data_IF_389518729347
#
_entry.id   IF_389518729347
#
_cell.length_a   1.000
_cell.length_b   1.000
_cell.length_c   1.000
_cell.angle_alpha   90.00
_cell.angle_beta   90.00
_cell.angle_gamma   90.00
#
_symmetry.space_group_name_H-M   'P 1'
#
loop_
_entity.id
_entity.type
_entity.pdbx_description
1 polymer ?
#
# COMPACT_ATOMS: atom_id res chain seq x y z
N UNK A 1 -12.30 12.19 22.91
CA UNK A 1 -13.23 12.41 23.76
C UNK A 1 -13.63 13.58 24.59
N UNK A 2 -12.46 13.18 25.09
CA UNK A 2 -11.68 14.45 26.63
C UNK A 2 -11.82 15.75 26.07
N UNK A 3 -11.49 16.51 24.60
CA UNK A 3 -11.54 17.69 24.52
C UNK A 3 -12.59 17.92 23.62
N UNK A 4 -13.78 17.19 23.45
CA UNK A 4 -14.65 18.08 22.59
C UNK A 4 -14.41 17.78 20.81
N UNK A 5 -15.34 17.77 20.32
CA UNK A 5 -15.77 17.79 18.93
C UNK A 5 -14.83 17.88 17.82
N UNK A 6 -14.69 19.33 18.23
CA UNK A 6 -13.62 20.36 17.46
C UNK A 6 -11.71 19.78 17.39
N UNK A 7 -11.69 19.70 18.44
CA UNK A 7 -10.24 18.76 18.36
C UNK A 7 -10.30 17.51 17.68
N UNK A 8 -11.31 16.49 17.69
CA UNK A 8 -11.28 15.39 16.14
C UNK A 8 -10.93 15.87 15.04
N UNK A 9 -11.41 17.35 14.44
CA UNK A 9 -10.55 17.54 13.13
C UNK A 9 -8.91 18.39 13.26
N UNK A 10 -8.71 17.60 14.06
CA UNK A 10 -7.04 18.47 14.18
C UNK A 10 -6.43 16.81 14.55
N UNK A 11 -7.16 15.98 14.47
CA UNK A 11 -6.22 14.49 15.17
C UNK A 11 -6.22 14.01 13.43
N UNK A 12 -4.87 13.74 13.30
CA UNK A 12 -4.59 13.28 12.12
C UNK A 12 -3.90 11.56 12.22
N UNK A 13 -4.80 10.89 12.35
CA UNK A 13 -5.22 9.55 12.52
C UNK A 13 -5.77 8.48 11.37
N UNK A 14 -5.53 7.37 11.06
CA UNK A 14 -5.93 6.43 10.81
C UNK A 14 -6.32 5.01 11.28
N UNK A 15 -7.28 4.58 11.38
CA UNK A 15 -7.41 3.64 12.54
C UNK A 15 -6.90 3.78 14.07
N UNK A 16 -7.09 4.72 14.08
CA UNK A 16 -6.37 5.15 15.56
C UNK A 16 -4.60 5.30 15.71
N UNK A 17 -3.86 5.16 14.27
CA UNK A 17 -2.27 4.98 14.20
C UNK A 17 -2.51 6.44 13.71
N UNK A 18 -1.42 7.18 14.19
CA UNK A 18 -0.75 8.62 14.06
C UNK A 18 -0.25 8.56 12.63
N UNK A 19 -0.34 9.58 11.42
CA UNK A 19 0.19 9.66 10.25
C UNK A 19 1.53 10.25 10.46
N UNK A 20 2.80 9.32 9.92
CA UNK A 20 3.70 9.76 9.83
C UNK A 20 4.00 11.20 9.11
N UNK A 21 5.41 11.35 9.20
CA UNK A 21 6.22 12.49 8.49
C UNK A 21 6.00 12.64 7.00
N UNK A 22 4.98 12.43 6.38
CA UNK A 22 4.82 12.59 4.84
C UNK A 22 3.69 12.75 4.52
N UNK A 23 3.33 13.56 3.48
CA UNK A 23 2.37 14.35 2.86
C UNK A 23 1.22 13.52 1.96
N UNK A 24 0.18 13.04 2.21
CA UNK A 24 -0.20 12.07 1.01
C UNK A 24 -1.24 12.53 0.12
N UNK A 25 -1.74 14.40 0.87
CA UNK A 25 -1.72 15.79 -0.49
C UNK A 25 -0.69 15.32 -1.89
N UNK A 26 -0.09 14.92 -1.23
CA UNK A 26 1.69 15.12 -2.26
C UNK A 26 2.08 13.73 -3.16
N UNK A 27 1.85 12.62 -2.43
CA UNK A 27 2.35 11.13 -2.16
C UNK A 27 1.24 10.53 -2.53
N UNK A 28 0.34 10.63 -3.64
CA UNK A 28 -0.76 9.96 -3.95
C UNK A 28 -1.33 8.46 -3.79
N UNK A 29 -0.15 7.50 -3.87
CA UNK A 29 0.26 6.20 -3.63
C UNK A 29 0.12 6.42 -2.17
N UNK A 30 0.28 7.18 -0.69
CA UNK A 30 0.59 7.06 0.68
C UNK A 30 -0.56 7.43 0.92
N UNK A 31 -1.64 8.28 0.04
CA UNK A 31 -2.86 8.44 0.51
C UNK A 31 -4.07 7.04 0.25
N UNK A 32 -3.59 6.40 -0.56
CA UNK A 32 -4.18 5.11 -0.50
C UNK A 32 -3.83 4.21 0.59
N UNK A 33 -2.93 4.32 0.73
CA UNK A 33 -2.08 3.08 1.61
C UNK A 33 -2.37 3.51 3.00
N UNK A 34 -2.70 5.04 3.22
CA UNK A 34 -2.67 4.94 4.65
C UNK A 34 -4.42 4.93 4.96
N UNK A 35 -5.21 4.98 4.15
CA UNK A 35 -6.28 4.42 3.86
C UNK A 35 -7.29 3.42 4.61
N UNK A 36 -6.13 2.47 3.23
CA UNK A 36 -6.64 0.45 3.80
C UNK A 36 -5.82 0.00 4.20
N UNK A 37 -4.58 0.46 4.70
CA UNK A 37 -3.71 -0.40 5.17
C UNK A 37 -4.26 -1.16 6.79
N UNK A 38 -3.93 -2.28 7.15
CA UNK A 38 -4.68 -2.97 8.01
C UNK A 38 -4.48 -2.14 9.57
N UNK A 39 -3.66 -1.80 9.62
CA UNK A 39 -2.75 -1.24 11.17
C UNK A 39 -3.12 0.13 11.42
N UNK A 40 -3.26 0.96 9.92
CA UNK A 40 -3.32 2.35 10.07
C UNK A 40 -2.50 2.79 9.37
N UNK A 41 -2.30 4.51 9.24
CA UNK A 41 -1.32 5.52 8.61
C UNK A 41 0.13 4.90 8.82
N UNK A 42 0.84 4.08 7.56
CA UNK A 42 2.31 3.63 7.88
C UNK A 42 3.18 3.99 6.74
N UNK A 43 4.05 4.48 6.32
CA UNK A 43 4.78 4.90 5.06
C UNK A 43 5.84 4.15 4.97
N UNK A 44 5.91 2.57 5.61
CA UNK A 44 6.80 1.83 5.36
C UNK A 44 6.28 -0.02 4.68
N UNK A 45 4.45 0.55 4.70
CA UNK A 45 3.83 -0.49 3.79
C UNK A 45 3.87 0.02 2.46
N UNK A 46 4.21 1.15 1.84
CA UNK A 46 4.35 0.74 0.45
C UNK A 46 5.53 1.53 -0.39
N UNK A 47 5.80 1.58 -1.25
CA UNK A 47 7.17 2.11 -1.77
C UNK A 47 6.61 3.79 -2.33
N UNK A 48 7.47 4.64 -2.08
CA UNK A 48 7.17 6.08 -2.76
C UNK A 48 7.18 6.06 -4.20
N UNK A 49 6.05 7.30 -4.50
CA UNK A 49 5.39 7.61 -5.84
C UNK A 49 6.42 7.87 -6.47
N UNK A 50 8.17 8.95 -6.32
CA UNK A 50 8.87 9.07 -7.18
C UNK A 50 9.64 8.00 -7.65
N UNK A 51 9.69 6.77 -6.78
CA UNK A 51 10.12 5.77 -7.61
C UNK A 51 9.75 5.17 -8.83
N UNK A 52 8.35 5.42 -9.35
CA UNK A 52 7.93 5.00 -10.32
C UNK A 52 7.03 6.18 -10.62
N UNK A 53 7.60 7.05 -11.39
CA UNK A 53 7.31 8.51 -12.08
C UNK A 53 7.92 8.37 -13.52
N UNK A 54 7.21 8.87 -14.51
CA UNK A 54 8.11 9.47 -15.54
C UNK A 54 9.47 10.84 -15.28
N UNK A 55 10.49 9.97 -15.65
CA UNK A 55 11.75 10.61 -15.13
C UNK A 55 12.70 9.86 -13.86
N UNK A 56 11.90 8.49 -13.56
CA UNK A 56 13.00 7.94 -12.40
C UNK A 56 14.00 7.30 -13.38
N UNK A 57 14.59 6.56 -12.34
CA UNK A 57 15.99 5.98 -12.70
C UNK A 57 15.74 4.95 -13.08
N UNK A 58 16.15 3.93 -14.28
CA UNK A 58 16.70 2.85 -15.08
C UNK A 58 16.21 1.92 -14.13
N UNK A 59 17.15 1.64 -13.14
CA UNK A 59 17.08 0.25 -11.92
C UNK A 59 15.99 0.25 -11.45
N UNK A 60 15.00 1.36 -11.30
CA UNK A 60 13.72 1.79 -10.38
C UNK A 60 12.80 0.46 -11.37
N UNK A 61 12.91 1.04 -12.75
CA UNK A 61 11.83 0.26 -13.52
C UNK A 61 12.30 -1.07 -13.96
N UNK A 62 13.70 -1.59 -14.21
CA UNK A 62 13.70 -2.93 -14.41
C UNK A 62 13.65 -3.51 -13.12
N UNK A 63 13.99 -2.71 -11.91
CA UNK A 63 13.01 -4.10 -10.64
C UNK A 63 11.60 -3.84 -10.79
N UNK A 64 10.70 -3.05 -10.70
CA UNK A 64 9.75 -2.56 -10.63
C UNK A 64 9.10 -3.91 -11.93
N UNK A 65 9.71 -3.58 -12.75
CA UNK A 65 9.16 -4.28 -14.07
C UNK A 65 8.84 -5.89 -13.67
N UNK A 66 9.41 -6.46 -13.05
CA UNK A 66 8.92 -7.99 -12.24
C UNK A 66 8.53 -7.97 -11.44
N UNK A 67 7.50 -7.61 -11.02
CA UNK A 67 6.40 -7.06 -9.85
C UNK A 67 5.34 -6.64 -11.41
N UNK A 68 5.53 -6.05 -12.49
CA UNK A 68 4.56 -6.35 -13.12
C UNK A 68 3.83 -4.48 -13.50
N UNK A 69 5.15 -3.66 -13.11
CA UNK A 69 5.06 -2.18 -13.07
C UNK A 69 5.71 -2.15 -14.65
N UNK A 70 5.53 -1.64 -15.58
CA UNK A 70 5.95 -1.29 -16.93
C UNK A 70 6.09 0.20 -17.07
N UNK A 71 4.48 0.85 -16.92
CA UNK A 71 4.00 2.47 -17.36
C UNK A 71 3.98 3.17 -16.51
N UNK A 72 5.09 3.50 -16.53
CA UNK A 72 5.32 4.75 -15.02
C UNK A 72 4.75 6.13 -15.15
N UNK A 73 3.41 6.34 -14.79
CA UNK A 73 2.60 7.63 -14.55
C UNK A 73 3.36 8.91 -14.59
N UNK A 74 2.49 9.66 -14.80
CA UNK A 74 3.46 11.48 -14.68
C UNK A 74 2.98 11.62 -13.16
N UNK A 75 4.08 12.77 -12.90
CA UNK A 75 4.18 13.16 -11.53
C UNK A 75 2.90 13.69 -10.80
N UNK A 76 2.55 13.19 -9.81
CA UNK A 76 0.87 13.84 -9.33
C UNK A 76 -0.10 13.05 -9.46
N UNK A 77 -0.09 11.92 -11.05
CA UNK A 77 -0.65 11.54 -11.36
C UNK A 77 -1.59 10.36 -9.86
N UNK A 78 -3.04 9.87 -10.01
CA UNK A 78 -3.76 9.05 -9.18
C UNK A 78 -4.56 8.11 -9.99
N UNK A 79 -4.49 7.87 -10.89
CA UNK A 79 -5.31 6.94 -11.78
C UNK A 79 -4.66 5.57 -11.75
N UNK A 80 -5.15 4.70 -12.20
CA UNK A 80 -4.89 3.12 -12.80
C UNK A 80 -3.53 2.26 -11.61
N UNK A 81 -3.18 3.04 -12.65
CA UNK A 81 -1.60 2.62 -12.54
C UNK A 81 -0.62 3.10 -11.43
N UNK A 82 -0.88 3.87 -10.88
CA UNK A 82 -0.55 4.55 -9.50
C UNK A 82 -1.10 3.90 -8.67
N UNK A 83 -2.39 3.29 -8.52
CA UNK A 83 -2.77 2.26 -7.35
C UNK A 83 -2.45 1.17 -7.81
N UNK A 84 -2.20 0.36 -8.88
CA UNK A 84 -1.41 -0.79 -8.92
C UNK A 84 -0.22 -1.00 -7.98
N UNK A 85 0.40 0.21 -8.80
CA UNK A 85 1.96 0.54 -7.88
C UNK A 85 1.84 0.32 -6.25
N UNK A 86 0.97 1.35 -5.96
CA UNK A 86 0.57 0.99 -4.59
C UNK A 86 0.24 0.02 -4.17
N UNK A 87 -0.58 -0.62 -4.30
CA UNK A 87 -1.02 -2.04 -4.43
C UNK A 87 -0.21 -2.92 -4.51
N UNK A 88 0.37 -3.52 -5.11
CA UNK A 88 1.75 -4.01 -5.42
C UNK A 88 3.16 -3.87 -4.45
N UNK A 89 3.38 -2.61 -4.33
CA UNK A 89 4.71 -2.42 -3.51
C UNK A 89 4.27 -3.05 -2.10
N UNK A 90 2.64 -2.47 -2.11
CA UNK A 90 2.10 -2.72 -0.11
C UNK A 90 2.29 -4.41 -0.07
N UNK A 91 2.01 -4.90 -0.87
CA UNK A 91 2.50 -6.25 -1.13
C UNK A 91 3.43 -6.69 -0.86
N UNK A 92 4.38 -6.14 -1.65
CA UNK A 92 5.85 -6.53 -1.67
C UNK A 92 6.71 -6.12 -0.21
N UNK A 93 6.19 -5.01 0.22
CA UNK A 93 6.44 -4.79 1.90
C UNK A 93 5.79 -5.93 2.35
N UNK A 94 5.20 -6.20 2.44
CA UNK A 94 4.34 -7.27 3.49
C UNK A 94 5.11 -8.79 3.46
N UNK A 95 5.99 -8.82 2.25
CA UNK A 95 6.66 -9.83 1.88
C UNK A 95 7.66 -9.77 2.63
N UNK A 96 8.32 -8.84 2.59
CA UNK A 96 9.66 -8.21 2.99
C UNK A 96 9.65 -8.30 4.60
N UNK A 97 8.16 -7.64 4.94
CA UNK A 97 7.89 -8.12 6.53
C UNK A 97 7.90 -9.48 7.15
N UNK A 98 8.00 -10.49 6.39
CA UNK A 98 7.41 -11.73 6.36
C UNK A 98 8.72 -12.92 6.61
N UNK A 99 9.70 -11.64 5.69
CA UNK A 99 10.69 -12.02 5.51
C UNK A 99 12.18 -12.11 6.39
N UNK A 100 11.54 -10.64 7.48
CA UNK A 100 12.31 -10.11 8.27
C UNK A 100 13.90 -9.40 7.32
N UNK A 101 13.19 -9.15 6.79
CA UNK A 101 14.15 -7.83 5.38
C UNK A 101 14.04 -6.89 5.39
N UNK A 102 15.04 -5.96 5.78
CA UNK A 102 15.12 -4.66 5.45
C UNK A 102 14.69 -3.74 4.22
N UNK A 103 13.48 -3.21 4.32
CA UNK A 103 13.30 -2.71 3.03
C UNK A 103 14.90 -1.62 2.72
N UNK A 104 15.56 -0.91 3.09
CA UNK A 104 16.60 -0.07 2.86
C UNK A 104 17.20 -0.91 2.19
N UNK A 105 17.16 -2.83 2.12
CA UNK A 105 18.46 -3.12 1.13
C UNK A 105 17.96 -3.95 0.22
N UNK A 106 16.28 -4.04 0.38
CA UNK A 106 15.18 -5.35 -0.45
C UNK A 106 14.67 -4.38 -0.98
N UNK A 107 14.37 -3.35 -0.78
CA UNK A 107 12.82 -2.66 -1.58
C UNK A 107 13.18 -3.17 -2.94
N UNK A 108 11.92 -2.77 -3.47
CA UNK A 108 11.61 -2.83 -4.71
C UNK A 108 12.17 -2.17 -6.09
N UNK A 109 12.29 -1.25 -5.96
CA UNK A 109 12.78 0.01 -6.62
C UNK A 109 14.87 -0.18 -6.24
N UNK A 110 14.92 0.86 -4.98
CA UNK A 110 15.93 0.70 -4.72
C UNK A 110 16.07 0.52 -2.95
N UNK A 111 17.30 0.29 -2.80
CA UNK A 111 18.93 0.40 -3.06
C UNK A 111 19.59 -0.79 -3.51
N UNK A 112 20.28 -1.39 -2.90
CA UNK A 112 21.41 -2.68 -2.49
C UNK A 112 21.18 -3.75 -4.10
N UNK A 113 19.79 -3.93 -2.98
CA UNK A 113 19.06 -5.69 -3.78
C UNK A 113 17.58 -4.93 -4.10
N UNK A 114 17.06 -6.27 -4.76
CA UNK A 114 15.63 -6.26 -5.32
C UNK A 114 14.81 -6.98 -5.49
N UNK A 115 13.67 -7.40 -6.41
CA UNK A 115 12.79 -8.55 -6.60
C UNK A 115 13.93 -10.09 -6.84
N UNK A 116 14.65 -9.91 -7.93
CA UNK A 116 15.63 -10.91 -8.34
C UNK A 116 16.63 -11.52 -6.92
N UNK A 117 17.37 -11.08 -6.30
CA UNK A 117 18.06 -10.86 -5.16
C UNK A 117 17.78 -11.31 -3.97
N UNK A 118 15.81 -10.90 -3.63
CA UNK A 118 15.37 -11.52 -2.98
C UNK A 118 14.81 -12.72 -2.86
N UNK A 119 14.81 -13.43 -4.52
CA UNK A 119 14.26 -14.76 -4.61
C UNK A 119 15.69 -15.28 -4.58
N UNK A 120 16.75 -14.59 -5.03
CA UNK A 120 18.03 -15.71 -4.64
C UNK A 120 18.61 -15.63 -3.21
N UNK A 121 18.01 -15.08 -2.23
CA UNK A 121 18.48 -15.15 -1.07
C UNK A 121 17.43 -16.51 -0.73
N UNK A 122 16.08 -16.34 -0.27
CA UNK A 122 15.25 -17.02 -0.17
C UNK A 122 15.26 -18.72 -1.08
N UNK A 123 16.04 -18.54 -2.23
CA UNK A 123 15.95 -20.34 -2.60
C UNK A 123 17.83 -20.47 -2.19
N UNK A 124 18.39 -19.67 -2.02
CA UNK A 124 20.27 -20.27 -1.35
C UNK A 124 19.94 -20.60 0.29
N UNK A 125 18.73 -19.97 0.61
CA UNK A 125 18.74 -19.73 2.37
C UNK A 125 17.68 -21.32 2.83
N UNK A 126 16.84 -21.17 2.08
CA UNK A 126 15.64 -22.35 2.68
C UNK A 126 16.00 -23.81 1.70
N UNK A 127 16.77 -23.70 0.56
CA UNK A 127 16.49 -25.37 -0.55
C UNK A 127 15.04 -24.84 -1.04
N UNK A 128 14.39 -23.61 -1.05
CA UNK A 128 13.11 -23.97 -1.99
C UNK A 128 13.31 -23.45 -2.84
N UNK A 129 12.41 -23.64 -3.87
CA UNK A 129 12.58 -23.17 -5.64
C UNK A 129 11.22 -22.29 -6.06
N UNK A 130 11.52 -21.07 -5.08
CA UNK A 130 10.25 -20.60 -5.86
C UNK A 130 10.84 -19.24 -6.77
N UNK A 131 9.73 -18.55 -7.13
CA UNK A 131 9.47 -17.57 -8.04
C UNK A 131 8.97 -16.05 -7.36
N UNK A 132 9.06 -15.43 -8.09
CA UNK A 132 8.92 -13.66 -7.50
C UNK A 132 7.24 -14.12 -7.41
N UNK A 133 6.54 -14.43 -8.21
CA UNK A 133 5.22 -14.39 -7.95
C UNK A 133 4.86 -15.30 -6.58
N UNK A 134 5.48 -16.21 -6.15
CA UNK A 134 5.10 -17.06 -5.36
C UNK A 134 5.34 -16.26 -3.97
N UNK A 135 6.37 -15.67 -4.33
CA UNK A 135 6.76 -14.53 -3.18
C UNK A 135 5.99 -13.17 -3.03
N UNK A 136 5.34 -12.70 -4.03
CA UNK A 136 4.07 -11.76 -4.13
C UNK A 136 2.69 -12.29 -3.37
N UNK A 137 2.60 -13.72 -3.34
CA UNK A 137 1.90 -13.98 -3.03
C UNK A 137 1.58 -14.42 -1.45
N UNK A 138 3.02 -14.74 -0.31
CA UNK A 138 3.52 -14.33 1.07
C UNK A 138 3.04 -13.25 0.99
N UNK A 139 3.12 -11.75 0.51
CA UNK A 139 2.96 -10.88 0.89
C UNK A 139 1.46 -10.63 0.82
N UNK A 140 0.41 -11.01 -0.01
CA UNK A 140 -0.89 -10.99 -0.26
C UNK A 140 -1.70 -11.55 0.66
N UNK A 141 -0.88 -13.09 1.01
CA UNK A 141 -1.40 -13.58 2.49
C UNK A 141 -1.65 -12.97 3.93
N UNK A 142 -0.67 -12.06 3.64
CA UNK A 142 -0.60 -11.52 4.93
C UNK A 142 -0.91 -10.41 5.23
N UNK A 143 -1.13 -9.55 4.21
CA UNK A 143 -2.26 -8.79 3.99
C UNK A 143 -3.81 -8.92 3.93
N UNK A 144 -4.24 -9.98 3.52
CA UNK A 144 -5.47 -10.62 3.64
C UNK A 144 -6.11 -11.30 4.78
N UNK A 145 -4.58 -11.76 5.43
CA UNK A 145 -4.99 -12.32 6.89
C UNK A 145 -5.34 -11.19 7.79
N UNK A 146 -4.44 -10.27 7.81
CA UNK A 146 -4.61 -9.10 8.68
C UNK A 146 -6.17 -8.52 8.39
N UNK A 147 -6.46 -8.46 6.92
CA UNK A 147 -7.91 -7.50 7.13
C UNK A 147 -8.75 -8.58 7.68
N UNK A 148 -8.98 -10.02 7.19
CA UNK A 148 -9.96 -11.07 7.52
C UNK A 148 -9.47 -11.09 9.09
N UNK A 149 -8.86 -10.65 9.95
CA UNK A 149 -8.38 -10.71 11.32
C UNK A 149 -9.95 -9.04 11.68
N UNK A 150 -9.17 -8.02 10.95
CA UNK A 150 -10.00 -6.34 11.15
C UNK A 150 -11.33 -6.75 11.02
N UNK A 151 -11.60 -7.41 10.22
CA UNK A 151 -13.09 -7.62 9.60
C UNK A 151 -13.79 -8.49 10.49
N UNK A 152 -13.36 -9.33 11.33
CA UNK A 152 -13.30 -10.43 12.68
C UNK A 152 -13.91 -9.53 13.62
N UNK A 153 -12.90 -8.51 13.98
CA UNK A 153 -13.31 -7.49 14.88
C UNK A 153 -13.92 -6.43 14.70
N UNK A 154 -14.70 -5.97 13.51
CA UNK A 154 -16.04 -5.26 12.93
C UNK A 154 -15.39 -3.96 12.69
N UNK A 155 -14.02 -4.13 11.19
CA UNK A 155 -13.63 -3.01 10.49
C UNK A 155 -14.89 -3.34 9.11
N UNK A 156 -14.85 -1.83 8.74
CA UNK A 156 -15.49 -2.23 7.44
C UNK A 156 -14.58 -1.13 6.14
N UNK A 157 -15.50 -1.28 5.05
CA UNK A 157 -14.83 0.00 4.34
C UNK A 157 -15.06 1.25 5.17
N UNK A 158 -16.24 1.79 5.65
CA UNK A 158 -16.00 2.73 6.07
C UNK A 158 -14.55 3.10 7.45
N UNK A 159 -14.00 2.19 7.84
CA UNK A 159 -12.79 2.34 8.21
C UNK A 159 -11.35 2.83 7.05
N UNK A 160 -11.58 2.31 5.78
CA UNK A 160 -10.89 2.69 4.98
C UNK A 160 -10.66 4.19 4.34
N UNK A 161 -10.42 5.17 5.31
CA UNK A 161 -10.62 6.37 5.06
C UNK A 161 -8.95 7.39 5.54
N UNK A 162 -9.51 8.61 5.30
CA UNK A 162 -8.42 9.78 5.62
C UNK A 162 -8.69 10.52 6.43
N UNK A 163 -8.31 11.30 7.41
CA UNK A 163 -8.78 12.16 8.51
C UNK A 163 -9.14 13.82 7.61
N UNK A 164 -9.67 14.41 7.56
CA UNK A 164 -10.67 15.88 7.16
C UNK A 164 -9.26 16.53 6.76
N UNK A 165 -8.51 16.45 7.47
CA UNK A 165 -7.10 17.37 7.16
C UNK A 165 -6.40 17.44 5.71
N UNK A 166 -6.41 16.07 5.32
CA UNK A 166 -5.98 15.52 4.14
C UNK A 166 -6.37 16.18 3.12
N UNK A 167 -7.66 16.13 2.67
CA UNK A 167 -8.74 16.64 2.06
C UNK A 167 -8.60 18.55 1.81
N UNK A 168 -8.07 19.14 3.01
CA UNK A 168 -7.89 20.60 2.83
C UNK A 168 -6.59 20.90 2.21
N UNK A 169 -6.45 21.83 1.10
CA UNK A 169 -5.56 22.33 0.23
C UNK A 169 -4.68 22.96 1.59
N UNK A 170 -3.19 22.27 1.02
CA UNK A 170 -1.84 22.76 1.68
C UNK A 170 -1.33 24.16 1.39
N UNK A 171 -1.41 25.17 2.51
CA UNK A 171 -1.02 26.39 2.88
C UNK A 171 0.76 26.40 2.54
N UNK A 172 1.26 27.41 2.08
CA UNK A 172 2.75 28.13 1.93
C UNK A 172 2.67 28.09 0.04
N UNK A 173 4.53 28.72 0.06
CA UNK A 173 4.97 28.64 -1.38
C UNK A 173 5.48 27.79 -1.73
N UNK A 174 5.64 26.87 -1.48
CA UNK A 174 6.08 25.54 -2.15
C UNK A 174 5.71 25.16 -3.13
N UNK A 175 6.35 23.89 -3.83
CA UNK A 175 5.72 23.37 -5.20
C UNK A 175 4.12 22.59 -4.60
N UNK A 176 3.97 22.41 -3.42
CA UNK A 176 3.15 21.88 -3.20
C UNK A 176 1.65 22.57 -2.48
N UNK A 177 2.16 23.87 -2.73
CA UNK A 177 0.95 25.05 -2.13
C UNK A 177 -0.25 24.76 -3.23
N UNK A 178 -1.55 24.48 -2.78
CA UNK A 178 -3.07 24.34 -2.92
C UNK A 178 -2.65 23.37 -3.27
N UNK A 179 -1.85 22.44 -3.09
CA UNK A 179 -2.35 20.38 -3.32
C UNK A 179 -3.45 20.15 -1.96
N UNK A 180 -4.35 19.05 -2.40
CA UNK A 180 -5.34 18.28 -1.32
C UNK A 180 -5.25 17.01 -2.14
N UNK A 181 -5.51 16.00 -1.33
CA UNK A 181 -6.20 15.12 -1.48
C UNK A 181 -7.56 15.38 -2.24
N UNK A 182 -8.11 14.42 -3.03
CA UNK A 182 -9.40 14.58 -4.02
C UNK A 182 -10.10 13.24 -3.11
N UNK A 183 -11.25 13.48 -2.49
CA UNK A 183 -12.14 12.55 -1.87
C UNK A 183 -12.71 11.46 -2.87
N UNK A 184 -13.14 11.84 -3.63
CA UNK A 184 -13.68 11.24 -4.78
C UNK A 184 -12.46 10.05 -5.85
N UNK A 185 -11.45 10.62 -5.93
CA UNK A 185 -9.98 9.96 -6.67
C UNK A 185 -9.67 9.27 -5.62
N UNK A 186 -9.77 9.20 -4.09
CA UNK A 186 -9.61 8.20 -3.13
C UNK A 186 -10.52 7.13 -3.22
N UNK A 187 -11.79 7.69 -2.72
CA UNK A 187 -12.87 6.21 -3.05
C UNK A 187 -12.92 5.58 -4.57
N UNK A 188 -12.56 5.77 -5.56
CA UNK A 188 -12.08 5.58 -6.67
C UNK A 188 -10.75 4.25 -6.66
N UNK A 189 -9.82 5.11 -5.94
CA UNK A 189 -8.31 4.37 -6.05
C UNK A 189 -8.74 3.06 -4.81
N UNK A 190 -9.61 3.44 -3.86
CA UNK A 190 -10.07 2.40 -2.82
C UNK A 190 -10.52 1.32 -3.66
N UNK A 191 -11.72 1.55 -4.20
CA UNK A 191 -12.08 0.51 -4.84
C UNK A 191 -11.21 -0.30 -6.07
N UNK A 192 -10.35 0.52 -6.92
CA UNK A 192 -9.18 -0.13 -7.47
C UNK A 192 -8.13 -0.96 -6.73
N UNK A 193 -8.19 -0.45 -5.81
CA UNK A 193 -6.99 -1.48 -4.47
C UNK A 193 -7.73 -2.71 -4.33
N UNK A 194 -9.25 -2.76 -4.06
CA UNK A 194 -9.61 -3.81 -4.16
C UNK A 194 -10.10 -4.67 -4.83
N UNK A 195 -9.79 -4.21 -6.08
CA UNK A 195 -10.16 -5.05 -7.28
C UNK A 195 -8.66 -6.26 -7.63
N UNK A 196 -7.70 -5.10 -7.06
CA UNK A 196 -6.30 -5.45 -7.56
C UNK A 196 -5.81 -6.50 -6.66
N UNK A 197 -6.68 -6.52 -5.19
CA UNK A 197 -6.57 -7.33 -4.43
C UNK A 197 -7.61 -8.55 -4.44
N UNK A 198 -8.13 -8.94 -5.17
CA UNK A 198 -9.34 -9.92 -5.50
C UNK A 198 -10.44 -9.28 -4.32
N UNK A 199 -11.11 -8.40 -3.42
CA UNK A 199 -11.93 -8.21 -2.77
C UNK A 199 -12.47 -7.44 -3.45
N UNK A 200 -13.87 -7.83 -2.43
CA UNK A 200 -15.16 -7.32 -3.17
C UNK A 200 -15.25 -5.45 -2.85
N UNK A 201 -16.62 -4.55 -3.36
CA UNK A 201 -16.40 -3.48 -3.39
C UNK A 201 -16.60 -3.14 -1.67
N UNK A 202 -16.85 -4.06 -0.08
CA UNK A 202 -16.84 -3.87 0.46
C UNK A 202 -15.24 -3.56 1.62
N UNK A 203 -14.69 -4.53 0.69
CA UNK A 203 -13.28 -4.58 1.14
C UNK A 203 -13.17 -5.93 1.66
N UNK A 204 -13.86 -6.99 1.55
CA UNK A 204 -13.69 -8.19 1.93
C UNK A 204 -13.48 -9.04 1.31
N UNK A 205 -12.21 -9.96 0.77
CA UNK A 205 -11.31 -10.95 0.33
C UNK A 205 -12.47 -12.14 -0.04
N UNK A 206 -12.76 -12.40 -1.63
CA UNK A 206 -13.26 -13.10 -2.15
C UNK A 206 -12.93 -14.84 -1.85
N UNK A 207 -13.94 -15.86 -1.46
CA UNK A 207 -13.78 -16.91 -1.26
C UNK A 207 -12.71 -17.15 -1.98
N UNK A 208 -12.54 -17.35 -3.49
CA UNK A 208 -11.85 -17.76 -4.60
C UNK A 208 -10.47 -17.47 -4.16
N UNK A 209 -10.18 -16.51 -3.72
CA UNK A 209 -8.76 -15.21 -3.25
C UNK A 209 -8.53 -16.00 -1.76
N UNK A 210 -9.49 -16.16 -0.83
CA UNK A 210 -8.61 -16.98 0.35
C UNK A 210 -8.61 -18.14 0.07
N UNK A 211 -9.20 -18.92 -0.73
CA UNK A 211 -8.76 -20.52 -1.09
C UNK A 211 -7.30 -20.20 -1.61
N UNK A 212 -7.01 -19.33 -2.62
CA UNK A 212 -5.64 -19.54 -3.57
C UNK A 212 -4.27 -19.20 -2.17
N UNK A 213 -5.22 -18.28 -1.33
CA UNK A 213 -3.86 -18.29 -0.69
C UNK A 213 -4.01 -19.03 0.63
N UNK A 214 -4.30 -19.81 1.06
CA UNK A 214 -4.82 -21.01 1.64
C UNK A 214 -5.20 -20.27 3.02
N UNK A 215 -6.00 -19.14 2.81
CA UNK A 215 -6.68 -18.99 4.28
C UNK A 215 -8.32 -19.49 4.09
N UNK A 216 -8.51 -20.67 3.18
CA UNK A 216 -10.26 -21.23 3.68
C UNK A 216 -10.32 -21.32 4.97
N UNK A 217 -9.89 -21.15 6.24
CA UNK A 217 -10.36 -21.56 7.06
C UNK A 217 -10.56 -20.18 7.79
N UNK A 218 -10.65 -18.88 7.43
CA UNK A 218 -10.96 -17.62 8.31
C UNK A 218 -12.23 -17.52 7.20
N UNK A 219 -12.86 -18.52 6.32
CA UNK A 219 -14.02 -18.64 6.20
C UNK A 219 -14.79 -19.07 7.33
N UNK A 220 -16.20 -17.95 7.35
CA UNK A 220 -16.96 -18.50 8.61
C UNK A 220 -18.62 -18.51 8.46
#
# INVERSE_FOLDING_TARGET
ETWGGDAKKLLITVKNEEAPAHMPQAKKSLALIYAVNAFGADHQSSEHDWMYEVGGAELYFERLAMIGLTNPPEAGDFGPEKVKFASLTHTFYSMLDSLTLCQFVFGPAWTLFGPAETVDLVNGCTGWEVDINELMKLGERRIDMMRMFNIREGFTRKDDRLPEKFFVPLKGTGPTSGVKVDAEKLDEAIDLHYENMGWSKEGVPSSQKLEELGLSWCIK
#
